data_IF_782811082792
#
_entry.id   IF_782811082792
#
_cell.length_a   1.000
_cell.length_b   1.000
_cell.length_c   1.000
_cell.angle_alpha   90.00
_cell.angle_beta   90.00
_cell.angle_gamma   90.00
#
_symmetry.space_group_name_H-M   'P 1'
#
loop_
_entity.id
_entity.type
_entity.pdbx_description
1 polymer ?
#
# COMPACT_ATOMS: atom_id res chain seq x y z
N UNK A 1 -0.99 -4.72 22.32
CA UNK A 1 -0.71 -3.23 22.60
C UNK A 1 -1.50 -2.73 20.98
N UNK A 2 -2.44 -1.64 21.04
CA UNK A 2 -2.68 -1.00 19.65
C UNK A 2 -1.16 -0.57 18.86
N UNK A 3 -1.03 -1.09 17.39
CA UNK A 3 -0.32 -0.52 16.61
C UNK A 3 -0.20 0.98 16.70
N UNK A 4 0.66 1.80 15.91
CA UNK A 4 0.13 2.64 15.56
C UNK A 4 0.59 2.98 13.92
N UNK A 5 0.84 4.30 13.00
CA UNK A 5 1.19 3.63 11.61
C UNK A 5 2.45 4.99 12.30
N UNK A 6 3.68 4.78 11.42
CA UNK A 6 4.83 5.56 11.82
C UNK A 6 5.08 6.57 10.75
N UNK A 7 3.91 6.67 9.83
CA UNK A 7 3.89 7.52 8.54
C UNK A 7 3.03 8.19 8.49
N UNK A 8 3.05 9.60 8.09
CA UNK A 8 1.28 10.25 8.60
C UNK A 8 0.98 9.88 6.80
N UNK A 9 -0.22 10.20 6.64
CA UNK A 9 -1.03 9.91 5.73
C UNK A 9 -0.41 10.99 3.94
N UNK A 10 -0.25 12.02 4.71
CA UNK A 10 -0.12 12.95 4.03
C UNK A 10 1.61 13.40 3.50
N UNK A 11 2.50 12.57 4.70
CA UNK A 11 3.38 12.64 4.47
C UNK A 11 4.65 11.99 3.47
N UNK A 12 3.63 11.86 1.82
CA UNK A 12 4.27 11.69 0.78
C UNK A 12 5.34 12.53 0.00
N UNK A 13 5.36 14.01 0.03
CA UNK A 13 5.87 14.90 -0.17
C UNK A 13 7.71 15.14 0.29
N UNK A 14 7.42 14.39 1.40
CA UNK A 14 8.18 14.39 2.11
C UNK A 14 10.06 13.23 1.75
N UNK A 15 9.52 12.67 1.04
CA UNK A 15 10.01 11.46 0.08
C UNK A 15 10.04 11.91 -1.26
N UNK A 16 11.41 12.35 -2.29
CA UNK A 16 10.75 12.70 -3.63
C UNK A 16 10.69 11.12 -4.58
N UNK A 17 11.30 9.93 -3.93
CA UNK A 17 11.63 8.91 -4.85
C UNK A 17 10.67 8.40 -4.69
N UNK A 18 10.07 7.88 -3.25
CA UNK A 18 8.85 6.79 -3.19
C UNK A 18 7.46 7.71 -3.90
N UNK A 19 7.45 8.78 -3.71
CA UNK A 19 6.01 9.55 -4.79
C UNK A 19 6.31 9.82 -5.84
N UNK A 20 7.77 9.82 -6.61
CA UNK A 20 8.00 9.79 -7.72
C UNK A 20 7.80 8.19 -8.56
N UNK A 21 8.04 6.93 -7.71
CA UNK A 21 7.52 5.66 -7.95
C UNK A 21 6.21 5.58 -8.34
N UNK A 22 5.30 5.97 -7.29
CA UNK A 22 4.11 5.82 -7.17
C UNK A 22 3.31 6.45 -8.28
N UNK A 23 3.58 7.67 -8.02
CA UNK A 23 2.89 8.85 -9.23
C UNK A 23 3.17 8.17 -10.71
N UNK A 24 4.54 7.49 -11.42
CA UNK A 24 4.48 7.28 -12.60
C UNK A 24 4.16 5.27 -12.65
N UNK A 25 4.30 4.86 -11.91
CA UNK A 25 4.40 3.68 -11.08
C UNK A 25 3.42 3.12 -10.48
N UNK A 26 2.19 3.09 -9.87
CA UNK A 26 1.60 2.43 -8.98
C UNK A 26 1.61 1.29 -8.77
N UNK A 27 0.84 0.80 -9.57
CA UNK A 27 1.18 -0.76 -9.93
C UNK A 27 2.30 -1.21 -9.45
N UNK A 28 3.79 -0.36 -9.35
CA UNK A 28 5.06 -1.25 -8.89
C UNK A 28 5.04 -1.15 -7.37
N UNK A 29 4.37 0.04 -6.82
CA UNK A 29 4.47 0.16 -5.58
C UNK A 29 3.30 -0.28 -4.95
N UNK A 30 2.22 -0.62 -5.67
CA UNK A 30 1.00 -1.45 -5.00
C UNK A 30 1.20 -3.07 -5.17
N UNK A 31 1.83 -3.12 -5.89
CA UNK A 31 2.61 -4.97 -6.25
C UNK A 31 3.41 -4.86 -5.10
N UNK A 32 4.24 -4.12 -4.98
CA UNK A 32 5.18 -4.38 -3.42
C UNK A 32 4.87 -4.59 -2.28
N UNK A 33 4.11 -3.59 -1.91
CA UNK A 33 2.90 -3.57 -0.61
C UNK A 33 1.90 -4.79 -0.27
N UNK A 34 1.62 -5.01 -1.75
CA UNK A 34 0.75 -6.52 -1.22
C UNK A 34 1.09 -7.63 -1.22
N UNK A 35 2.34 -7.73 -1.93
CA UNK A 35 3.71 -9.04 -2.02
C UNK A 35 3.65 -8.97 -0.56
N UNK A 36 4.12 -7.96 0.65
CA UNK A 36 4.86 -7.89 1.51
C UNK A 36 3.66 -8.23 2.75
N UNK A 37 1.95 -7.94 2.28
CA UNK A 37 0.90 -8.27 3.43
C UNK A 37 0.53 -9.40 3.05
N UNK A 38 0.52 -9.67 1.89
CA UNK A 38 -0.07 -11.20 1.87
C UNK A 38 0.91 -12.49 1.69
N UNK A 39 2.07 -11.86 2.63
CA UNK A 39 3.20 -12.71 3.05
C UNK A 39 4.22 -13.33 2.10
N UNK A 40 4.33 -13.30 1.03
CA UNK A 40 5.05 -13.60 -0.26
C UNK A 40 4.00 -14.71 -0.72
N UNK A 41 2.89 -14.99 -0.26
CA UNK A 41 1.70 -16.24 -1.00
C UNK A 41 1.67 -15.68 -2.91
N UNK A 42 1.78 -14.27 -3.17
CA UNK A 42 1.43 -13.65 -4.46
C UNK A 42 3.00 -13.29 -4.88
N UNK A 43 2.89 -13.27 -6.23
CA UNK A 43 4.11 -12.34 -6.24
C UNK A 43 3.73 -11.12 -6.36
N UNK A 44 4.89 -10.09 -6.49
CA UNK A 44 4.41 -8.17 -6.53
C UNK A 44 3.87 -8.15 -8.04
N UNK A 45 4.44 -8.65 -9.43
CA UNK A 45 4.05 -8.83 -10.99
C UNK A 45 2.45 -9.23 -10.62
N UNK A 46 1.79 -10.09 -10.61
CA UNK A 46 0.43 -10.49 -9.55
C UNK A 46 -0.18 -9.83 -9.47
N UNK A 47 -0.03 -9.13 -8.35
CA UNK A 47 -0.77 -8.10 -7.83
C UNK A 47 -0.38 -6.76 -8.73
N UNK A 48 0.69 -6.52 -8.89
CA UNK A 48 0.97 -5.08 -9.86
C UNK A 48 0.09 -5.11 -11.47
N UNK A 49 0.30 -6.57 -11.51
CA UNK A 49 -0.65 -6.86 -13.46
C UNK A 49 -2.64 -6.50 -12.44
N UNK A 50 -2.61 -7.39 -11.78
CA UNK A 50 -4.37 -7.56 -10.91
C UNK A 50 -4.47 -6.27 -10.89
N UNK A 51 -3.88 -4.72 -10.48
CA UNK A 51 -4.37 -3.82 -9.76
C UNK A 51 -4.04 -3.34 -11.12
N UNK A 52 -3.68 -3.36 -12.18
CA UNK A 52 -3.37 -2.54 -13.72
C UNK A 52 -4.80 -3.53 -14.03
N UNK A 53 -4.96 -4.16 -14.09
CA UNK A 53 -6.50 -4.72 -14.72
C UNK A 53 -7.44 -3.95 -14.30
N UNK A 54 -7.30 -4.13 -13.10
CA UNK A 54 -8.98 -3.71 -12.05
C UNK A 54 -8.58 -1.60 -12.04
N UNK A 55 -7.40 -1.44 -12.23
CA UNK A 55 -7.50 0.17 -12.66
C UNK A 55 -8.31 0.74 -14.27
N UNK A 56 -7.77 -0.08 -14.86
CA UNK A 56 -8.75 -0.01 -16.36
C UNK A 56 -10.24 -0.03 -16.42
N UNK A 57 -11.13 -0.12 -15.45
CA UNK A 57 -12.66 -0.39 -14.97
C UNK A 57 -12.64 0.71 -14.13
N UNK A 58 -11.35 1.03 -13.51
CA UNK A 58 -11.61 1.94 -12.06
C UNK A 58 -12.18 1.55 -10.83
N UNK A 59 -11.65 0.07 -10.38
CA UNK A 59 -11.89 -0.78 -8.98
C UNK A 59 -10.91 -0.61 -8.72
N UNK A 60 -9.69 -0.72 -9.08
CA UNK A 60 -8.09 -0.70 -8.18
C UNK A 60 -8.23 0.00 -7.00
N UNK A 61 -8.60 0.81 -6.34
CA UNK A 61 -8.67 1.47 -5.23
C UNK A 61 -9.49 0.20 -4.04
N UNK A 62 -10.81 -0.21 -4.80
CA UNK A 62 -11.10 -1.20 -3.81
C UNK A 62 -10.28 -2.55 -3.82
N UNK A 63 -9.49 -2.85 -4.41
CA UNK A 63 -8.11 -3.94 -4.07
C UNK A 63 -7.17 -2.99 -3.54
N UNK A 64 -7.15 -2.18 -3.75
CA UNK A 64 -5.84 -1.45 -2.44
C UNK A 64 -6.65 -1.28 -1.22
N UNK A 65 -7.72 -0.78 -0.90
CA UNK A 65 -8.51 -0.76 0.78
C UNK A 65 -8.00 -2.41 1.06
N UNK A 66 -8.46 -3.46 0.57
CA UNK A 66 -8.85 -4.63 0.75
C UNK A 66 -7.01 -5.14 1.63
N UNK A 67 -6.17 -4.61 0.73
CA UNK A 67 -5.33 -4.95 1.27
C UNK A 67 -4.51 -3.86 2.22
N UNK A 68 -4.56 -2.46 2.99
CA UNK A 68 -4.88 -1.85 3.51
C UNK A 68 -5.19 -2.59 4.74
N UNK A 69 -6.78 -2.93 4.66
CA UNK A 69 -7.43 -3.50 5.78
C UNK A 69 -6.32 -4.81 6.49
N UNK A 70 -6.09 -5.70 5.51
CA UNK A 70 -5.22 -6.61 5.60
C UNK A 70 -3.50 -6.15 6.66
N UNK A 71 -3.15 -5.21 5.78
CA UNK A 71 -1.94 -4.58 6.61
C UNK A 71 -2.81 -4.01 8.14
N UNK A 72 -3.52 -3.65 8.20
CA UNK A 72 -3.65 -3.31 9.62
C UNK A 72 -4.41 -4.20 10.42
N UNK A 73 -4.67 -5.06 9.95
CA UNK A 73 -5.19 -6.55 10.56
C UNK A 73 -3.82 -6.98 11.64
N UNK A 74 -2.82 -7.10 10.86
CA UNK A 74 -1.45 -7.78 10.98
C UNK A 74 -0.92 -6.96 11.72
N UNK A 75 -1.00 -5.87 11.88
CA UNK A 75 -0.13 -4.75 12.93
C UNK A 75 -1.49 -4.13 13.74
N UNK A 76 -2.48 -4.70 14.24
CA UNK A 76 -3.39 -4.22 14.89
C UNK A 76 -3.35 -2.75 14.78
N UNK A 77 -3.64 -1.99 14.02
CA UNK A 77 -3.82 -0.71 13.91
C UNK A 77 -5.18 -0.34 14.21
N UNK A 78 -5.55 0.67 14.53
CA UNK A 78 -7.24 1.18 15.27
C UNK A 78 -8.21 2.06 14.17
N UNK A 79 -8.88 1.47 13.13
CA UNK A 79 -10.14 1.75 11.81
C UNK A 79 -10.59 0.79 11.39
N UNK A 80 -10.87 1.50 10.27
CA UNK A 80 -12.36 0.45 9.87
C UNK A 80 -11.83 0.39 8.28
N UNK A 81 -12.67 -0.28 7.83
CA UNK A 81 -12.58 -0.57 6.24
C UNK A 81 -13.16 0.17 5.64
N UNK A 82 -14.03 0.94 5.82
CA UNK A 82 -14.77 2.05 5.34
C UNK A 82 -13.45 3.30 5.27
N UNK A 83 -12.90 3.92 6.86
CA UNK A 83 -12.22 4.77 6.13
C UNK A 83 -10.68 4.47 5.43
N UNK A 84 -10.31 2.99 5.50
CA UNK A 84 -9.73 3.18 4.50
C UNK A 84 -9.89 2.66 3.15
N UNK A 85 -11.00 2.66 2.63
CA UNK A 85 -11.65 2.77 1.43
C UNK A 85 -11.44 3.86 0.82
N UNK A 86 -12.52 4.93 2.14
CA UNK A 86 -12.43 6.61 1.53
C UNK A 86 -10.77 7.05 1.20
N UNK A 87 -10.13 6.62 1.84
CA UNK A 87 -8.68 7.29 1.91
C UNK A 87 -8.19 6.46 0.52
N UNK A 88 -8.66 5.52 0.28
CA UNK A 88 -7.66 4.99 -1.30
C UNK A 88 -8.60 5.35 -2.21
N UNK A 89 -9.99 6.20 -2.16
CA UNK A 89 -10.69 7.17 -3.26
C UNK A 89 -10.19 8.47 -3.36
N UNK A 90 -9.89 8.80 -2.28
CA UNK A 90 -9.89 10.55 -2.09
C UNK A 90 -8.16 10.72 -2.61
N UNK A 91 -7.22 9.63 -2.11
CA UNK A 91 -5.72 10.35 -1.99
C UNK A 91 -5.34 8.85 -2.07
N UNK A 92 -5.17 7.72 -3.62
CA UNK A 92 -5.16 7.05 -3.27
C UNK A 92 -3.50 6.50 -3.28
N UNK A 93 -2.65 7.79 -3.86
CA UNK A 93 -1.07 7.74 -3.87
C UNK A 93 -0.35 8.31 -2.40
N UNK A 94 -1.12 8.76 -1.66
CA UNK A 94 -0.84 9.19 -0.54
C UNK A 94 -1.20 7.77 0.53
N UNK A 95 -2.18 7.16 0.05
CA UNK A 95 -2.42 6.14 0.79
C UNK A 95 -1.44 4.99 1.02
N UNK A 96 -1.34 4.95 -0.63
CA UNK A 96 -0.11 3.77 -1.09
C UNK A 96 1.64 4.30 -1.03
N UNK A 97 2.53 5.77 -0.54
CA UNK A 97 3.25 5.90 -0.17
C UNK A 97 3.38 5.73 1.51
N UNK A 98 2.02 6.14 2.15
CA UNK A 98 2.19 5.83 3.44
C UNK A 98 2.50 4.10 3.92
N UNK A 99 1.10 3.29 3.25
CA UNK A 99 1.73 1.83 3.59
C UNK A 99 3.31 1.36 3.11
N UNK A 100 3.93 1.95 1.83
CA UNK A 100 5.16 1.21 1.33
C UNK A 100 6.09 1.77 2.37
N UNK A 101 6.26 2.92 2.76
CA UNK A 101 6.95 3.51 4.45
C UNK A 101 6.84 3.15 5.55
N UNK A 102 5.47 2.75 5.64
CA UNK A 102 5.12 1.75 6.66
C UNK A 102 6.22 0.63 6.84
N UNK A 103 5.82 -0.28 5.64
CA UNK A 103 6.68 -1.55 5.68
C UNK A 103 8.13 -1.46 5.63
N UNK A 104 8.89 -0.40 4.76
CA UNK A 104 9.68 0.32 5.10
C UNK A 104 10.48 0.33 5.95
N UNK A 105 10.26 1.48 7.16
CA UNK A 105 10.08 1.65 8.67
C UNK A 105 10.19 0.50 9.73
N UNK A 106 9.65 -0.28 9.27
CA UNK A 106 8.98 -1.89 9.70
C UNK A 106 10.66 -3.29 9.45
N UNK A 107 11.43 -2.60 8.39
CA UNK A 107 12.78 -3.40 8.08
C UNK A 107 12.43 -4.60 6.81
N UNK A 108 11.49 -3.95 5.98
CA UNK A 108 11.03 -4.95 4.67
C UNK A 108 12.14 -4.02 3.64
N UNK A 109 12.74 -5.05 2.53
CA UNK A 109 12.91 -4.73 1.32
C UNK A 109 12.50 -4.32 0.05
N UNK A 110 11.61 -3.40 0.06
CA UNK A 110 10.69 -2.98 -0.57
C UNK A 110 11.25 -3.13 -2.16
N UNK A 111 12.29 -3.27 -2.42
CA UNK A 111 12.27 -3.45 -3.70
C UNK A 111 12.46 -4.96 -4.21
N UNK A 112 12.82 -5.74 -3.05
CA UNK A 112 13.10 -7.15 -3.35
C UNK A 112 11.76 -7.95 -3.03
N UNK A 113 10.62 -6.94 -2.37
CA UNK A 113 9.92 -7.38 -1.38
C UNK A 113 9.85 -8.82 -0.49
N UNK A 114 10.46 -8.59 -0.07
CA UNK A 114 11.29 -9.85 1.23
C UNK A 114 11.53 -8.96 2.43
N UNK A 115 11.67 -9.82 3.67
CA UNK A 115 12.58 -9.36 4.29
C UNK A 115 13.69 -10.18 4.46
#
# INVERSE_FOLDING_TARGET
MLGNWSVGLCDCFSDSGTCCLTCWCPCITFGRIAKVVDEGSSSCCMHGTLYLLLGSVGWNWLYSCTKRTSMRAQYNFPGSPYMDCLVHLCCERCALCQEYKELENRGFNMSKGIS
#
